data_IF_097840492964
#
_entry.id   IF_097840492964
#
_cell.length_a   1.000
_cell.length_b   1.000
_cell.length_c   1.000
_cell.angle_alpha   90.00
_cell.angle_beta   90.00
_cell.angle_gamma   90.00
#
_symmetry.space_group_name_H-M   'P 1'
#
loop_
_entity.id
_entity.type
_entity.pdbx_description
1 polymer ?
#
# COMPACT_ATOMS: atom_id res chain seq x y z
N UNK A 1 -40.49 14.82 -5.06
CA UNK A 1 -40.53 13.84 -5.03
C UNK A 1 -39.49 12.73 -5.27
N UNK A 2 -39.20 11.98 -4.50
CA UNK A 2 -37.42 11.64 -4.21
C UNK A 2 -37.13 10.90 -4.80
N UNK A 3 -36.26 10.52 -5.75
CA UNK A 3 -35.52 9.10 -6.79
C UNK A 3 -34.12 9.12 -5.86
N UNK A 4 -33.80 9.17 -4.57
CA UNK A 4 -33.02 9.07 -4.01
C UNK A 4 -32.48 7.79 -2.92
N UNK A 5 -33.67 6.74 -3.32
CA UNK A 5 -33.79 5.68 -2.77
C UNK A 5 -33.81 4.16 -3.56
N UNK A 6 -33.66 4.13 -4.58
CA UNK A 6 -33.54 3.26 -5.09
C UNK A 6 -32.41 2.17 -5.49
N UNK A 7 -31.35 3.30 -5.78
CA UNK A 7 -29.93 2.52 -5.80
C UNK A 7 -29.29 2.05 -5.18
N UNK A 8 -29.31 2.41 -3.65
CA UNK A 8 -29.17 2.14 -2.28
C UNK A 8 -29.98 0.50 -1.92
N UNK A 9 -30.88 0.31 -2.40
CA UNK A 9 -31.93 -0.63 -2.12
C UNK A 9 -31.41 -1.85 -2.51
N UNK A 10 -30.55 -2.05 -3.73
CA UNK A 10 -29.75 -3.54 -4.67
C UNK A 10 -28.71 -4.08 -4.03
N UNK A 11 -27.90 -2.96 -3.11
CA UNK A 11 -26.99 -3.80 -2.41
C UNK A 11 -27.85 -4.38 -1.11
N UNK A 12 -28.68 -3.76 -0.15
CA UNK A 12 -29.23 -3.70 1.22
C UNK A 12 -30.05 -4.80 1.39
N UNK A 13 -30.10 -6.10 0.21
CA UNK A 13 -30.63 -7.36 1.17
C UNK A 13 -30.27 -8.52 1.11
N UNK A 14 -28.83 -7.85 1.61
CA UNK A 14 -28.01 -9.12 2.34
C UNK A 14 -27.26 -8.08 3.59
N UNK A 15 -27.01 -7.14 3.43
CA UNK A 15 -26.16 -6.85 4.76
C UNK A 15 -27.09 -5.54 5.27
N UNK A 16 -26.84 -6.14 6.57
CA UNK A 16 -27.27 -5.44 8.06
C UNK A 16 -26.81 -3.48 8.02
N UNK A 17 -27.55 -2.90 7.90
CA UNK A 17 -27.38 -1.17 8.18
C UNK A 17 -26.23 -1.23 9.58
N UNK A 18 -26.16 -1.61 10.43
CA UNK A 18 -24.97 -1.77 11.13
C UNK A 18 -23.68 -2.05 10.71
N UNK A 19 -23.95 -2.91 9.32
CA UNK A 19 -22.48 -3.83 9.02
C UNK A 19 -22.02 -2.86 7.69
N UNK A 20 -23.11 -2.26 7.09
CA UNK A 20 -22.84 -0.63 6.35
C UNK A 20 -22.05 0.42 7.12
N UNK A 21 -22.85 0.95 8.19
CA UNK A 21 -21.80 1.81 8.84
C UNK A 21 -20.57 1.77 9.87
N UNK A 22 -20.52 0.23 9.88
CA UNK A 22 -19.70 -0.31 10.55
C UNK A 22 -18.04 -0.32 9.03
N UNK A 23 -18.62 -1.04 7.90
CA UNK A 23 -18.14 -0.89 6.71
C UNK A 23 -17.57 0.58 6.63
N UNK A 24 -18.57 1.60 6.74
CA UNK A 24 -18.22 2.82 6.03
C UNK A 24 -17.40 3.76 7.48
N UNK A 25 -17.22 2.95 8.78
CA UNK A 25 -16.09 3.54 9.78
C UNK A 25 -14.47 3.09 9.37
N UNK A 26 -14.86 1.76 9.25
CA UNK A 26 -13.09 1.02 8.84
C UNK A 26 -12.63 1.36 8.03
N UNK A 27 -11.82 2.62 7.68
CA UNK A 27 -11.27 3.21 6.73
C UNK A 27 -9.61 2.20 7.70
N UNK A 28 -9.58 1.09 7.42
CA UNK A 28 -8.41 0.63 8.44
C UNK A 28 -7.69 0.89 7.80
N UNK A 29 -6.20 1.59 8.09
CA UNK A 29 -5.37 1.34 7.82
C UNK A 29 -4.03 0.62 8.64
N UNK A 30 -3.70 -0.34 7.74
CA UNK A 30 -2.69 -1.50 8.28
C UNK A 30 -1.32 -1.71 8.16
N UNK A 31 -0.83 -1.43 9.17
CA UNK A 31 1.20 -1.06 9.64
C UNK A 31 1.74 -2.27 9.01
N UNK A 32 2.58 -2.09 8.09
CA UNK A 32 3.91 -2.68 7.73
C UNK A 32 5.42 -1.96 7.89
N UNK A 33 6.40 -2.93 8.52
CA UNK A 33 7.51 -2.11 8.93
C UNK A 33 8.63 -3.01 9.08
N UNK A 34 10.03 -2.48 8.35
CA UNK A 34 11.22 -3.11 8.19
C UNK A 34 11.23 -3.89 10.18
N UNK A 35 12.20 -5.14 9.95
CA UNK A 35 12.66 -5.69 10.96
C UNK A 35 13.49 -4.47 11.99
N UNK A 36 13.09 -4.29 13.04
CA UNK A 36 13.49 -3.75 14.22
C UNK A 36 13.06 -2.21 14.29
N UNK A 37 12.60 -1.64 13.26
CA UNK A 37 12.26 0.05 13.14
C UNK A 37 11.47 0.15 14.51
N UNK A 38 11.86 1.35 15.20
CA UNK A 38 12.49 2.25 14.68
C UNK A 38 13.97 2.33 14.48
N UNK A 39 14.65 1.26 14.84
CA UNK A 39 16.14 0.81 15.15
C UNK A 39 16.81 0.27 13.86
N UNK A 40 17.58 0.73 13.32
CA UNK A 40 18.69 0.18 11.88
C UNK A 40 18.18 -0.97 12.04
N UNK A 41 17.66 -1.39 10.93
CA UNK A 41 17.95 -2.42 9.89
C UNK A 41 18.86 -3.90 10.03
N UNK A 42 18.85 -4.58 10.19
CA UNK A 42 20.14 -5.65 9.57
C UNK A 42 20.81 -6.12 8.35
N UNK A 43 21.68 -6.05 7.91
CA UNK A 43 22.15 -6.86 7.21
C UNK A 43 21.88 -8.49 6.72
N UNK A 44 22.04 -8.63 5.39
CA UNK A 44 22.00 -9.83 4.93
C UNK A 44 20.30 -10.66 5.20
N UNK A 45 19.14 -9.27 5.33
CA UNK A 45 18.17 -9.59 5.16
C UNK A 45 17.13 -10.22 4.08
N UNK A 46 16.43 -10.87 4.17
CA UNK A 46 15.62 -11.50 3.33
C UNK A 46 14.11 -11.46 4.05
N UNK A 47 13.23 -10.65 3.63
CA UNK A 47 11.81 -10.73 4.11
C UNK A 47 10.78 -10.52 3.38
N UNK A 48 9.68 -10.61 3.35
CA UNK A 48 8.65 -10.76 2.56
C UNK A 48 7.39 -10.65 3.64
N UNK A 49 6.17 -9.94 3.14
CA UNK A 49 5.14 -9.71 3.58
C UNK A 49 4.23 -10.03 2.40
N UNK A 50 2.85 -10.77 2.48
CA UNK A 50 2.00 -10.79 1.29
C UNK A 50 0.78 -9.94 2.24
N UNK A 51 0.52 -9.06 1.63
CA UNK A 51 -0.66 -7.88 1.96
C UNK A 51 -1.46 -8.40 1.33
N UNK A 52 -2.84 -8.33 1.82
CA UNK A 52 -4.28 -8.47 1.70
C UNK A 52 -5.80 -8.04 2.44
N UNK A 53 -6.04 -7.10 1.25
CA UNK A 53 -6.94 -6.50 2.00
C UNK A 53 -8.69 -7.21 1.30
N UNK A 54 -10.15 -7.12 1.88
CA UNK A 54 -10.88 -7.85 1.62
C UNK A 54 -11.20 -8.04 -0.25
N UNK A 55 -11.45 -8.84 -0.85
CA UNK A 55 -12.27 -8.69 -1.96
C UNK A 55 -13.29 -8.10 -2.84
N UNK A 56 -12.99 -7.53 -3.71
CA UNK A 56 -13.41 -6.51 -4.27
C UNK A 56 -13.19 -5.20 -4.31
N UNK A 57 -11.88 -5.17 -3.25
CA UNK A 57 -11.70 -3.84 -3.58
C UNK A 57 -9.97 -3.77 -4.34
N UNK A 58 -9.24 -2.67 -4.25
CA UNK A 58 -7.85 -2.61 -4.45
C UNK A 58 -6.82 -2.37 -3.40
N UNK A 59 -5.92 -2.92 -3.14
CA UNK A 59 -5.46 -2.23 -1.95
C UNK A 59 -4.12 -1.50 -2.68
N UNK A 60 -3.99 -0.42 -1.74
CA UNK A 60 -3.52 1.13 -1.78
C UNK A 60 -2.03 1.02 -0.77
N UNK A 61 -0.67 1.11 -0.69
CA UNK A 61 0.18 1.43 -0.07
C UNK A 61 0.58 2.87 -0.09
N UNK A 62 1.10 3.12 1.00
CA UNK A 62 1.46 4.67 1.18
C UNK A 62 2.71 4.44 2.15
N UNK A 63 4.22 4.51 2.09
CA UNK A 63 5.00 5.22 3.01
C UNK A 63 5.06 5.95 3.18
N UNK A 64 5.13 6.31 5.19
CA UNK A 64 5.14 6.78 5.80
C UNK A 64 6.87 7.54 6.35
N UNK A 65 7.60 6.84 6.21
CA UNK A 65 8.96 6.35 6.23
C UNK A 65 9.42 5.70 5.39
N UNK A 66 10.84 5.95 4.68
CA UNK A 66 11.64 5.03 4.13
C UNK A 66 13.13 5.46 3.90
N UNK A 67 14.11 4.92 4.58
CA UNK A 67 15.48 5.14 4.88
C UNK A 67 16.45 3.82 4.36
N UNK A 68 16.78 3.32 3.38
CA UNK A 68 17.10 2.78 2.51
C UNK A 68 17.99 2.90 2.08
N UNK A 69 19.67 2.06 2.06
CA UNK A 69 20.70 2.16 1.53
C UNK A 69 20.78 3.02 0.02
N UNK A 70 20.91 3.84 -0.37
CA UNK A 70 20.62 4.64 -1.77
C UNK A 70 21.67 4.18 -2.31
N UNK A 71 21.82 3.40 -4.09
CA UNK A 71 22.61 2.86 -4.75
C UNK A 71 21.94 2.97 -6.09
N UNK A 72 22.43 2.89 -7.85
CA UNK A 72 21.79 2.61 -9.05
C UNK A 72 21.05 1.20 -8.80
N UNK A 73 19.71 2.23 -9.45
CA UNK A 73 18.48 0.46 -9.20
C UNK A 73 18.85 0.10 -8.30
N UNK A 74 18.89 0.85 -6.98
CA UNK A 74 18.48 -0.19 -6.01
C UNK A 74 19.21 -1.14 -5.78
N UNK A 75 20.29 -1.67 -6.53
CA UNK A 75 21.50 -2.52 -6.29
C UNK A 75 21.72 -3.35 -5.34
N UNK A 76 21.96 -2.56 -4.05
CA UNK A 76 22.45 -3.53 -3.12
C UNK A 76 21.01 -3.01 -1.86
N UNK A 77 20.58 -2.50 -1.25
CA UNK A 77 18.96 -2.93 -0.07
C UNK A 77 17.80 -2.03 -1.28
N UNK A 78 17.02 -2.62 -1.28
CA UNK A 78 15.59 -2.48 -1.20
C UNK A 78 14.72 -3.19 -1.11
N UNK A 79 13.26 -2.51 -1.21
CA UNK A 79 12.17 -2.86 -0.95
C UNK A 79 11.16 -2.48 -2.09
N UNK A 80 10.80 -4.33 -2.63
CA UNK A 80 10.32 -4.25 -4.20
C UNK A 80 8.99 -4.39 -3.73
N UNK A 81 8.30 -3.73 -4.55
CA UNK A 81 6.48 -3.88 -4.15
C UNK A 81 5.84 -4.36 -5.78
N UNK A 82 5.46 -5.78 -5.30
CA UNK A 82 4.83 -6.64 -6.62
C UNK A 82 3.01 -6.83 -6.57
N UNK A 83 2.79 -6.32 -7.79
CA UNK A 83 1.15 -6.97 -7.74
C UNK A 83 0.66 -7.69 -9.15
N UNK A 84 0.00 -9.25 -8.64
CA UNK A 84 0.06 -9.66 -9.40
C UNK A 84 0.76 -10.19 -10.51
N UNK A 85 2.06 -10.87 -9.74
CA UNK A 85 3.15 -11.04 -10.42
C UNK A 85 4.20 -9.85 -11.41
N UNK A 86 3.65 -8.61 -10.99
CA UNK A 86 4.38 -7.31 -11.99
C UNK A 86 4.73 -6.45 -11.37
N UNK A 87 6.02 -5.98 -10.96
CA UNK A 87 7.20 -5.11 -10.66
C UNK A 87 6.59 -3.89 -10.50
N UNK A 88 6.03 -3.02 -9.23
CA UNK A 88 5.29 -1.97 -9.01
C UNK A 88 6.49 -0.69 -9.03
N UNK A 89 7.38 -1.43 -8.57
CA UNK A 89 8.41 -0.17 -7.88
C UNK A 89 9.58 -1.26 -7.57
N UNK A 90 10.93 -0.90 -7.32
CA UNK A 90 11.75 -0.96 -6.04
C UNK A 90 12.50 0.33 -6.01
N UNK A 91 12.17 0.31 -4.50
CA UNK A 91 12.66 1.81 -4.21
C UNK A 91 13.77 1.27 -2.93
N UNK A 92 14.26 2.45 -2.70
CA UNK A 92 15.75 2.52 -2.03
C UNK A 92 15.66 4.57 -1.39
N UNK A 93 16.92 4.98 -0.88
CA UNK A 93 17.30 6.17 -0.76
C UNK A 93 16.48 6.64 0.81
N UNK A 94 16.39 8.05 0.80
CA UNK A 94 16.14 8.34 2.04
C UNK A 94 15.20 9.80 2.07
N UNK A 95 15.98 10.69 0.98
CA UNK A 95 15.11 11.61 0.82
C UNK A 95 14.01 11.35 -0.32
N UNK A 96 12.94 12.22 -0.53
CA UNK A 96 12.14 11.78 -1.54
C UNK A 96 12.33 12.64 -2.90
N UNK A 97 13.57 13.35 -2.94
CA UNK A 97 14.55 13.96 -4.14
C UNK A 97 15.42 12.60 -4.47
N UNK A 98 15.72 11.43 -3.94
CA UNK A 98 16.48 10.37 -4.49
C UNK A 98 15.27 9.82 -5.75
N UNK A 99 16.32 9.45 -6.77
CA UNK A 99 15.63 9.31 -7.72
C UNK A 99 14.54 7.70 -7.63
N UNK A 100 14.74 6.63 -6.53
CA UNK A 100 14.30 5.44 -6.21
C UNK A 100 13.41 5.75 -5.44
N UNK A 101 13.45 6.98 -4.58
CA UNK A 101 12.29 6.76 -3.73
C UNK A 101 10.71 7.28 -4.12
N UNK A 102 9.97 6.78 -3.59
CA UNK A 102 8.75 6.81 -3.77
C UNK A 102 7.80 7.70 -3.53
N UNK A 103 8.39 9.06 -2.98
CA UNK A 103 8.55 10.15 -2.68
C UNK A 103 6.90 9.88 -1.70
N UNK A 104 5.75 10.64 -1.63
CA UNK A 104 4.14 10.78 -1.32
C UNK A 104 3.18 9.71 -1.76
N UNK A 105 3.72 9.54 -2.94
CA UNK A 105 2.98 9.07 -3.79
C UNK A 105 2.62 7.62 -3.41
N UNK A 106 0.98 7.37 -2.91
CA UNK A 106 0.21 5.75 -3.43
C UNK A 106 0.57 5.54 -4.28
N UNK A 107 0.93 4.00 -3.83
CA UNK A 107 1.37 3.06 -4.67
C UNK A 107 -0.16 2.31 -4.98
N UNK A 108 -0.86 2.02 -6.12
CA UNK A 108 -1.70 1.34 -6.01
C UNK A 108 -1.66 -0.07 -6.92
N UNK A 109 -2.08 -1.11 -6.05
CA UNK A 109 -2.53 -3.05 -6.53
C UNK A 109 -2.88 -3.14 -7.44
N UNK A 110 -2.92 -4.16 -8.31
CA UNK A 110 -3.94 -4.37 -9.71
C UNK A 110 -5.47 -4.72 -9.06
N UNK A 111 -5.14 -5.70 -7.82
CA UNK A 111 -6.18 -5.94 -7.44
C UNK A 111 -6.26 -6.04 -6.06
N UNK A 112 -6.88 -6.61 -4.66
CA UNK A 112 -6.73 -7.31 -3.07
C UNK A 112 -5.42 -7.30 -2.79
N UNK A 113 -4.25 -7.78 -3.47
CA UNK A 113 -3.11 -8.59 -2.95
C UNK A 113 -1.78 -7.40 -3.28
N UNK A 114 -0.78 -7.11 -2.48
CA UNK A 114 0.64 -6.53 -2.55
C UNK A 114 0.97 -7.56 -2.16
N UNK A 115 2.72 -8.05 -2.52
CA UNK A 115 3.56 -8.62 -2.15
C UNK A 115 5.11 -7.33 -2.06
N UNK A 116 5.11 -7.48 -0.72
CA UNK A 116 6.10 -6.18 -0.33
C UNK A 116 7.70 -7.09 0.00
N UNK A 117 8.56 -7.55 -0.64
CA UNK A 117 9.94 -7.90 -0.91
C UNK A 117 11.65 -6.87 0.03
N UNK A 118 11.80 -6.89 0.45
CA UNK A 118 13.07 -6.56 1.93
C UNK A 118 14.33 -7.37 1.51
N UNK A 119 15.09 -6.75 0.58
CA UNK A 119 16.61 -7.37 0.48
C UNK A 119 17.25 -6.56 1.06
N UNK A 120 18.45 -6.56 1.85
CA UNK A 120 19.35 -5.97 2.05
C UNK A 120 21.15 -6.95 1.78
N UNK A 121 21.70 -5.86 1.61
CA UNK A 121 23.37 -6.78 1.11
C UNK A 121 24.20 -7.22 2.50
N UNK A 122 24.95 -7.66 2.41
CA UNK A 122 26.40 -7.81 3.00
C UNK A 122 26.99 -7.39 4.25
N UNK A 123 26.01 -5.70 3.84
CA UNK A 123 26.70 -4.62 4.99
C UNK A 123 25.87 -4.09 5.18
N UNK A 124 25.78 -2.77 6.00
CA UNK A 124 25.31 -2.17 6.67
C UNK A 124 25.57 -0.70 7.09
N UNK A 125 26.76 -0.12 6.40
CA UNK A 125 27.84 0.64 6.86
C UNK A 125 27.44 2.33 7.76
N UNK A 126 26.03 2.20 6.71
CA UNK A 126 25.38 3.24 7.49
C UNK A 126 24.11 3.29 8.50
N UNK A 127 23.75 3.65 9.59
CA UNK A 127 22.43 3.52 9.99
C UNK A 127 20.92 3.91 9.27
N UNK A 128 21.23 2.88 8.91
CA UNK A 128 19.65 3.19 7.76
C UNK A 128 18.75 2.77 8.77
N UNK A 129 17.40 3.56 8.83
CA UNK A 129 16.13 2.98 9.74
C UNK A 129 15.34 1.83 9.56
N UNK A 130 15.20 2.23 7.93
CA UNK A 130 14.48 1.05 7.06
C UNK A 130 13.21 1.72 7.04
N UNK A 131 12.23 1.10 6.76
CA UNK A 131 10.70 1.75 6.25
C UNK A 131 9.73 1.28 7.18
N UNK A 132 8.70 2.46 7.28
CA UNK A 132 7.35 1.97 7.56
C UNK A 132 6.35 2.39 6.69
N UNK A 133 5.40 2.05 6.58
CA UNK A 133 4.09 1.80 5.21
C UNK A 133 2.84 1.81 5.96
N UNK A 134 1.69 2.43 5.42
CA UNK A 134 0.50 2.14 5.79
C UNK A 134 -0.22 1.57 4.11
N UNK A 135 -1.09 0.32 4.83
CA UNK A 135 -1.74 -0.15 3.16
C UNK A 135 -3.17 -0.44 3.67
N UNK A 136 -4.04 0.35 2.84
CA UNK A 136 -5.83 0.29 2.77
C UNK A 136 -6.36 -0.32 1.90
N UNK A 137 -7.87 -0.90 2.12
CA UNK A 137 -8.86 -0.88 0.95
C UNK A 137 -9.37 0.26 0.35
N UNK A 138 -9.27 0.42 -1.13
CA UNK A 138 -9.68 1.51 -1.59
C UNK A 138 -10.90 0.99 -2.74
N UNK A 139 -12.31 1.35 -2.56
CA UNK A 139 -13.41 1.37 -3.64
C UNK A 139 -13.14 1.81 -5.03
N UNK A 140 -13.10 0.66 -6.05
CA UNK A 140 -12.84 1.45 -7.48
C UNK A 140 -13.80 2.26 -7.63
N UNK A 141 -15.17 2.44 -6.73
CA UNK A 141 -15.87 2.98 -8.02
C UNK A 141 -16.13 4.51 -7.48
N UNK A 142 -15.37 5.18 -8.10
CA UNK A 142 -15.26 6.46 -8.17
C UNK A 142 -15.17 7.00 -9.38
N UNK A 143 -15.93 7.33 -10.45
CA UNK A 143 -15.88 8.22 -11.75
C UNK A 143 -16.91 7.25 -12.84
N UNK A 144 -18.22 7.11 -11.84
CA UNK A 144 -19.09 6.76 -13.06
C UNK A 144 -20.51 8.11 -12.85
N UNK A 145 -20.61 8.70 -11.99
CA UNK A 145 -21.56 9.57 -11.49
C UNK A 145 -21.39 10.97 -11.92
N UNK A 146 -20.64 11.03 -13.19
CA UNK A 146 -20.77 12.28 -14.07
C UNK A 146 -21.08 12.21 -15.37
N UNK A 147 -21.26 10.78 -16.27
CA UNK A 147 -22.25 10.24 -17.01
C UNK A 147 -23.38 10.04 -17.31
N UNK A 148 -24.33 10.32 -16.11
CA UNK A 148 -25.72 10.39 -16.04
C UNK A 148 -26.65 12.03 -15.71
N UNK A 149 -25.94 12.90 -16.45
CA UNK A 149 -26.77 13.95 -16.46
C UNK A 149 -26.93 14.72 -17.82
N UNK A 150 -27.75 14.04 -19.04
CA UNK A 150 -28.19 14.64 -20.42
C UNK A 150 -29.39 14.04 -20.08
#
# INVERSE_FOLDING_TARGET
MTFRLVLLYVIVNHINTIDFYLFLFSTENWEVSSPQYPQPYPANLQKQWDLEVPQGYQLQLTFNHLDIESSPDCYYDSITVVSDKKVLGKFCGRNSTDRFHPGDKPILATGNRLQLVFLTDDSNHESHLGFTAFFQAVVLISLSLWMVEG
#
